data_IF_170527416530
#
_entry.id   IF_170527416530
#
_cell.length_a   1.000
_cell.length_b   1.000
_cell.length_c   1.000
_cell.angle_alpha   90.00
_cell.angle_beta   90.00
_cell.angle_gamma   90.00
#
_symmetry.space_group_name_H-M   'P 1'
#
loop_
_entity.id
_entity.type
_entity.pdbx_description
1 polymer ?
#
# COMPACT_ATOMS: atom_id res chain seq x y z
N UNK A 1 16.34 18.89 20.21
CA UNK A 1 14.46 19.01 19.89
C UNK A 1 13.86 18.65 19.34
N UNK A 2 13.21 16.96 18.76
CA UNK A 2 12.37 17.23 18.28
C UNK A 2 10.99 17.59 18.46
N UNK A 3 10.39 18.51 17.86
CA UNK A 3 9.11 18.70 18.12
C UNK A 3 8.24 18.28 17.14
N UNK A 4 7.27 17.45 17.33
CA UNK A 4 5.97 17.05 16.30
C UNK A 4 5.77 17.32 15.67
N UNK A 5 5.63 17.79 14.74
CA UNK A 5 4.80 18.37 13.47
C UNK A 5 3.57 18.06 13.51
N UNK A 6 2.06 18.86 13.83
CA UNK A 6 1.18 18.16 13.63
C UNK A 6 0.17 18.03 11.89
N UNK A 7 1.04 19.01 11.13
CA UNK A 7 0.48 19.71 9.86
C UNK A 7 1.32 20.25 9.32
N UNK A 8 0.89 20.21 7.54
CA UNK A 8 2.11 20.44 6.79
C UNK A 8 3.39 19.78 6.56
N UNK A 9 3.22 18.30 7.02
CA UNK A 9 3.77 16.84 6.67
C UNK A 9 3.69 16.50 5.55
N UNK A 10 5.01 15.75 5.22
CA UNK A 10 4.85 14.41 3.91
C UNK A 10 5.20 13.08 5.13
N UNK A 11 4.74 11.95 4.94
CA UNK A 11 5.13 11.04 5.41
C UNK A 11 5.50 10.09 4.24
N UNK A 12 6.62 10.01 4.26
CA UNK A 12 7.60 9.20 3.37
C UNK A 12 8.16 7.60 4.07
N UNK A 13 8.03 6.56 3.26
CA UNK A 13 8.16 5.09 3.52
C UNK A 13 9.60 4.95 4.03
N UNK A 14 10.30 4.36 4.81
CA UNK A 14 11.45 3.45 4.98
C UNK A 14 12.31 3.14 3.58
N UNK A 15 11.63 2.60 3.11
CA UNK A 15 11.92 1.41 1.69
C UNK A 15 12.28 3.25 1.23
N UNK A 16 12.04 3.91 0.40
CA UNK A 16 12.32 4.95 -0.43
C UNK A 16 13.37 5.95 0.35
N UNK A 17 13.08 6.46 2.29
CA UNK A 17 14.26 7.05 2.49
C UNK A 17 15.70 6.27 2.59
N UNK A 18 15.54 4.82 2.66
CA UNK A 18 16.79 4.04 2.89
C UNK A 18 17.44 2.87 2.02
N UNK A 19 16.84 3.57 0.60
CA UNK A 19 17.06 2.49 -0.38
C UNK A 19 18.31 2.84 -0.79
N UNK A 20 18.49 1.36 -1.34
CA UNK A 20 20.27 1.02 -1.38
C UNK A 20 21.08 1.77 -2.23
N UNK A 21 20.07 1.13 -3.49
CA UNK A 21 20.37 1.76 -4.83
C UNK A 21 19.91 3.07 -5.51
N UNK A 22 19.31 4.05 -4.55
CA UNK A 22 18.83 5.51 -5.21
C UNK A 22 19.66 6.10 -4.37
N UNK A 23 20.42 7.38 -5.71
CA UNK A 23 20.75 8.46 -4.77
C UNK A 23 20.03 9.58 -4.16
N UNK A 24 20.86 9.99 -3.18
CA UNK A 24 20.59 10.69 -2.55
C UNK A 24 19.99 12.07 -3.13
N UNK A 25 19.94 12.19 -4.38
CA UNK A 25 19.33 13.10 -4.99
C UNK A 25 17.72 12.76 -5.41
N UNK A 26 17.69 11.60 -5.73
CA UNK A 26 16.83 10.60 -6.36
C UNK A 26 15.94 10.43 -5.20
N UNK A 27 16.16 10.28 -3.74
CA UNK A 27 15.41 10.11 -2.54
C UNK A 27 14.92 11.95 -2.52
N UNK A 28 15.72 12.40 -2.31
CA UNK A 28 15.61 14.22 -1.93
C UNK A 28 14.51 14.57 -3.09
N UNK A 29 14.55 13.77 -4.62
CA UNK A 29 13.29 14.59 -5.31
C UNK A 29 12.16 14.05 -5.30
N UNK A 30 11.84 12.49 -4.92
CA UNK A 30 11.25 11.45 -4.65
C UNK A 30 10.42 12.28 -3.47
N UNK A 31 10.88 12.31 -2.36
CA UNK A 31 10.33 13.28 -0.99
C UNK A 31 9.54 14.40 -1.10
N UNK A 32 10.17 15.44 -2.06
CA UNK A 32 9.83 16.65 -2.81
C UNK A 32 8.39 16.95 -3.30
N UNK A 33 8.46 15.87 -4.47
CA UNK A 33 7.37 15.17 -5.45
C UNK A 33 6.18 14.76 -4.79
N UNK A 34 6.29 14.37 -3.22
CA UNK A 34 5.35 13.46 -2.78
C UNK A 34 4.72 14.68 -1.82
N UNK A 35 5.42 16.04 -1.47
CA UNK A 35 4.93 16.69 -0.93
C UNK A 35 4.09 18.03 -1.69
N UNK A 36 4.37 17.99 -2.59
CA UNK A 36 3.39 18.80 -3.69
C UNK A 36 1.85 18.57 -3.75
N UNK A 37 1.18 19.21 -4.24
CA UNK A 37 -0.09 19.26 -4.50
C UNK A 37 -0.14 18.40 -6.05
N UNK A 38 -1.51 17.56 -6.53
CA UNK A 38 -1.48 17.13 -7.74
C UNK A 38 -1.56 18.42 -8.78
N UNK A 39 -0.60 17.56 -9.65
CA UNK A 39 -0.92 18.73 -11.07
C UNK A 39 0.33 19.47 -11.15
N UNK A 40 1.06 19.82 -10.02
CA UNK A 40 2.11 20.54 -9.96
C UNK A 40 3.11 19.68 -11.19
N UNK A 41 3.98 20.41 -11.69
CA UNK A 41 4.61 20.52 -13.32
C UNK A 41 5.96 20.30 -12.41
N UNK A 42 6.39 18.60 -12.24
CA UNK A 42 7.58 17.94 -11.98
C UNK A 42 8.59 17.65 -13.25
N UNK A 43 8.62 18.29 -14.10
CA UNK A 43 9.68 18.30 -15.31
C UNK A 43 10.83 18.62 -14.83
N UNK A 44 11.79 18.26 -16.02
CA UNK A 44 13.31 18.43 -15.57
C UNK A 44 13.82 20.02 -15.84
N UNK A 45 13.32 20.85 -16.17
CA UNK A 45 13.42 22.29 -16.62
C UNK A 45 12.78 23.32 -15.07
N UNK A 46 11.24 22.31 -14.82
CA UNK A 46 10.54 23.18 -13.49
C UNK A 46 11.51 22.62 -12.28
N UNK A 47 11.73 21.42 -12.56
CA UNK A 47 12.71 21.25 -11.07
C UNK A 47 14.00 21.74 -10.84
N UNK A 48 14.70 22.44 -12.20
CA UNK A 48 16.44 22.43 -12.73
C UNK A 48 16.13 24.03 -11.98
N UNK A 49 15.07 24.74 -11.95
CA UNK A 49 14.87 26.06 -11.33
C UNK A 49 14.25 26.26 -10.53
N UNK A 50 14.28 25.35 -9.58
CA UNK A 50 13.69 25.54 -8.14
C UNK A 50 15.10 25.21 -7.31
N UNK A 51 16.44 24.07 -7.75
CA UNK A 51 17.38 23.27 -6.51
C UNK A 51 18.33 23.87 -7.65
N UNK A 52 19.42 23.13 -6.79
CA UNK A 52 21.13 23.68 -7.63
C UNK A 52 21.57 22.47 -8.16
N UNK A 53 20.68 21.43 -8.25
CA UNK A 53 20.91 20.31 -9.39
C UNK A 53 20.64 21.04 -10.52
N UNK A 54 21.67 20.54 -11.62
CA UNK A 54 21.49 20.88 -13.23
C UNK A 54 20.32 20.03 -12.91
N UNK A 55 20.30 20.60 -15.07
CA UNK A 55 19.22 19.83 -15.53
C UNK A 55 19.49 18.11 -15.64
N UNK A 56 20.71 17.94 -16.18
CA UNK A 56 21.92 16.45 -16.29
C UNK A 56 21.25 15.46 -15.17
N UNK A 57 21.27 16.09 -13.88
CA UNK A 57 21.30 15.15 -12.78
C UNK A 57 20.13 15.06 -12.44
N UNK A 58 18.78 15.99 -12.48
CA UNK A 58 17.77 16.02 -12.21
C UNK A 58 17.07 14.95 -13.20
N UNK A 59 17.43 15.02 -14.58
CA UNK A 59 16.95 14.15 -15.54
C UNK A 59 17.61 12.74 -14.83
N UNK A 60 18.79 12.71 -15.10
CA UNK A 60 19.15 10.81 -14.05
C UNK A 60 18.41 10.75 -12.76
N UNK A 61 18.25 11.36 -11.95
CA UNK A 61 17.43 10.92 -10.90
C UNK A 61 16.07 10.49 -11.38
N UNK A 62 15.40 11.32 -12.21
CA UNK A 62 13.80 10.73 -12.46
C UNK A 62 14.34 9.52 -13.24
N UNK A 63 14.97 8.70 -14.05
CA UNK A 63 15.42 8.07 -14.81
C UNK A 63 15.41 6.73 -13.80
N UNK A 64 16.02 7.14 -12.62
CA UNK A 64 16.74 5.83 -11.27
C UNK A 64 15.10 5.95 -10.68
N UNK A 65 14.15 7.12 -10.44
CA UNK A 65 12.97 7.15 -9.86
C UNK A 65 11.79 6.09 -10.98
N UNK A 66 12.17 5.91 -12.16
CA UNK A 66 11.20 5.09 -13.20
C UNK A 66 12.10 3.60 -13.11
N UNK A 67 13.09 4.02 -13.07
CA UNK A 67 14.02 1.89 -13.02
C UNK A 67 12.99 1.65 -11.69
N UNK A 68 13.26 2.37 -10.64
CA UNK A 68 12.59 1.25 -9.23
C UNK A 68 11.39 1.78 -9.30
N UNK A 69 10.70 2.14 -10.17
CA UNK A 69 9.47 2.38 -9.58
C UNK A 69 8.42 3.28 -8.84
N UNK A 70 9.41 3.94 -8.33
CA UNK A 70 8.46 5.29 -7.53
C UNK A 70 8.00 6.17 -8.51
N UNK A 71 8.40 6.33 -10.09
CA UNK A 71 7.54 7.35 -10.84
C UNK A 71 7.35 6.57 -12.12
N UNK A 72 6.17 6.99 -12.54
CA UNK A 72 5.58 6.82 -13.98
C UNK A 72 5.55 8.17 -15.09
N UNK A 73 6.24 8.25 -16.17
CA UNK A 73 5.64 9.40 -17.38
C UNK A 73 5.36 8.72 -18.45
N UNK A 74 3.81 8.31 -18.23
CA UNK A 74 3.56 8.03 -19.03
C UNK A 74 2.99 9.17 -20.00
N UNK A 75 3.45 8.90 -21.36
CA UNK A 75 3.04 10.26 -22.60
C UNK A 75 1.81 10.34 -23.36
N UNK A 76 0.63 10.67 -22.74
CA UNK A 76 -0.51 10.32 -23.48
C UNK A 76 -0.57 11.85 -24.76
N UNK A 77 -1.17 11.13 -25.36
CA UNK A 77 -1.36 11.74 -26.97
C UNK A 77 -3.25 12.17 -26.19
N UNK A 78 -3.48 13.41 -26.04
CA UNK A 78 -4.57 14.04 -26.25
C UNK A 78 -5.35 13.77 -27.34
N UNK A 79 -6.48 13.57 -27.55
CA UNK A 79 -7.70 13.71 -28.38
C UNK A 79 -7.14 15.15 -29.60
N UNK A 80 -6.98 16.33 -28.92
CA UNK A 80 -6.18 17.43 -30.15
C UNK A 80 -4.82 17.12 -30.19
N UNK A 81 -4.17 15.88 -30.44
CA UNK A 81 -2.79 15.52 -31.56
C UNK A 81 -2.27 15.96 -30.29
N UNK A 82 -1.88 16.35 -28.93
CA UNK A 82 -0.82 17.19 -28.28
C UNK A 82 -0.20 16.14 -27.13
N UNK A 83 0.92 15.68 -26.92
CA UNK A 83 1.50 14.91 -26.59
C UNK A 83 1.49 15.74 -24.80
N UNK A 84 1.23 15.06 -23.92
CA UNK A 84 1.16 15.82 -22.44
C UNK A 84 1.67 14.58 -21.69
N UNK A 85 3.23 14.53 -21.09
CA UNK A 85 3.65 13.98 -20.09
C UNK A 85 3.09 14.21 -18.74
N UNK A 86 2.21 12.87 -18.62
CA UNK A 86 1.27 12.94 -16.95
C UNK A 86 2.13 11.75 -16.12
N UNK A 87 3.10 13.06 -15.25
CA UNK A 87 4.00 12.11 -14.00
C UNK A 87 3.07 11.85 -13.01
N UNK A 88 3.42 10.50 -12.63
CA UNK A 88 2.49 9.79 -11.41
C UNK A 88 3.84 9.08 -10.80
N UNK A 89 3.36 9.80 -9.48
CA UNK A 89 4.27 9.34 -8.41
C UNK A 89 3.52 8.11 -7.35
N UNK A 90 4.70 7.37 -6.66
CA UNK A 90 3.61 6.14 -6.12
C UNK A 90 4.36 6.25 -4.78
N UNK A 91 3.91 6.33 -4.04
CA UNK A 91 4.52 6.03 -2.53
C UNK A 91 5.16 4.55 -2.35
N UNK A 92 4.43 3.53 -3.03
CA UNK A 92 5.36 2.11 -3.20
C UNK A 92 5.67 1.65 -4.84
N UNK A 93 7.11 1.17 -4.54
CA UNK A 93 7.24 0.85 -5.94
C UNK A 93 6.29 0.20 -6.78
N UNK A 94 6.03 0.29 -8.09
CA UNK A 94 4.63 -0.44 -8.95
C UNK A 94 5.71 -1.46 -9.37
N UNK A 95 7.00 -2.16 -8.86
CA UNK A 95 7.26 -3.34 -9.19
C UNK A 95 7.15 -4.43 -7.90
N UNK A 96 6.60 -3.70 -6.82
CA UNK A 96 6.47 -4.50 -5.68
C UNK A 96 4.98 -4.35 -5.79
N UNK A 97 4.25 -3.70 -6.21
CA UNK A 97 2.64 -3.85 -6.77
C UNK A 97 2.38 -5.05 -7.67
N UNK A 98 3.25 -4.90 -8.96
CA UNK A 98 3.27 -6.09 -9.65
C UNK A 98 3.64 -7.33 -9.39
N UNK A 99 4.74 -7.56 -8.61
CA UNK A 99 5.14 -8.80 -7.88
C UNK A 99 4.08 -8.95 -6.99
N UNK A 100 3.09 -8.38 -6.02
CA UNK A 100 2.00 -8.42 -5.30
C UNK A 100 0.98 -9.09 -6.23
N UNK A 101 0.79 -8.76 -7.54
CA UNK A 101 -0.04 -9.12 -8.32
C UNK A 101 -0.08 -10.06 -9.71
N UNK A 102 1.37 -10.68 -9.65
CA UNK A 102 1.21 -11.45 -10.23
C UNK A 102 1.35 -12.90 -9.52
N UNK A 103 0.84 -14.55 -10.08
CA UNK A 103 1.24 -15.75 -9.80
C UNK A 103 2.97 -15.78 -10.38
N UNK A 104 3.51 -16.91 -9.87
CA UNK A 104 4.22 -17.31 -10.45
C UNK A 104 4.77 -17.52 -11.84
N UNK A 105 4.96 -17.14 -12.70
CA UNK A 105 5.38 -17.39 -13.80
C UNK A 105 7.37 -17.22 -13.93
N UNK A 106 7.35 -18.37 -14.19
CA UNK A 106 9.06 -18.81 -14.58
C UNK A 106 9.32 -17.94 -15.70
N UNK A 107 10.39 -17.36 -15.83
CA UNK A 107 10.75 -16.93 -17.75
C UNK A 107 11.77 -18.02 -18.19
N UNK A 108 11.25 -18.59 -19.28
CA UNK A 108 12.70 -18.65 -20.58
C UNK A 108 12.09 -18.68 -21.71
N UNK A 109 12.80 -18.00 -22.52
CA UNK A 109 12.32 -17.91 -23.63
C UNK A 109 12.57 -18.86 -25.10
N UNK A 110 11.91 -19.17 -25.96
CA UNK A 110 11.79 -19.42 -27.25
C UNK A 110 12.94 -19.46 -28.23
N UNK A 111 13.21 -19.65 -29.34
CA UNK A 111 12.11 -19.92 -30.16
C UNK A 111 12.97 -21.40 -31.39
N UNK A 112 11.33 -21.96 -32.25
CA UNK A 112 12.33 -22.97 -33.02
C UNK A 112 10.84 -23.50 -34.45
N UNK A 113 11.00 -22.51 -35.35
CA UNK A 113 9.25 -23.05 -36.01
C UNK A 113 9.43 -24.44 -36.74
N UNK A 114 8.10 -24.40 -37.22
CA UNK A 114 7.71 -24.85 -38.54
C UNK A 114 6.32 -25.51 -38.56
N UNK A 115 5.61 -25.16 -39.39
CA UNK A 115 4.30 -25.18 -39.97
C UNK A 115 3.90 -26.59 -40.39
N UNK A 116 2.53 -26.82 -40.00
CA UNK A 116 1.23 -27.11 -41.21
C UNK A 116 0.22 -27.85 -40.34
N UNK A 117 -0.72 -28.08 -40.83
CA UNK A 117 -2.19 -28.49 -40.24
C UNK A 117 -3.14 -30.19 -40.34
N UNK A 118 -3.84 -30.03 -38.79
CA UNK A 118 -4.39 -30.20 -38.76
C UNK A 118 -4.83 -32.41 -38.89
N UNK A 119 -5.53 -32.96 -38.03
CA UNK A 119 -6.72 -33.31 -37.69
C UNK A 119 -7.59 -33.23 -35.93
N UNK A 120 -8.80 -33.35 -35.94
CA UNK A 120 -9.19 -33.27 -34.53
C UNK A 120 -8.98 -34.28 -33.80
N UNK A 121 -8.52 -34.61 -32.60
CA UNK A 121 -9.33 -35.29 -31.73
C UNK A 121 -10.50 -35.35 -30.83
N UNK A 122 -10.89 -36.89 -31.21
CA UNK A 122 -12.60 -37.44 -30.57
C UNK A 122 -12.53 -37.27 -29.07
N UNK A 123 -13.47 -36.81 -28.07
CA UNK A 123 -13.61 -36.19 -26.24
C UNK A 123 -13.02 -37.37 -25.71
N UNK A 124 -12.02 -37.67 -25.35
CA UNK A 124 -11.75 -38.44 -24.61
C UNK A 124 -12.12 -38.08 -23.07
N UNK A 125 -13.03 -38.83 -22.58
CA UNK A 125 -13.34 -38.42 -20.92
C UNK A 125 -12.34 -37.97 -20.01
N UNK A 126 -13.45 -37.10 -19.02
CA UNK A 126 -13.20 -36.03 -17.77
C UNK A 126 -12.79 -37.32 -17.20
N UNK A 127 -11.62 -37.25 -16.43
CA UNK A 127 -11.44 -38.25 -15.33
C UNK A 127 -12.23 -37.18 -13.92
N UNK A 128 -13.03 -37.43 -13.32
CA UNK A 128 -14.04 -37.11 -12.13
C UNK A 128 -13.09 -36.39 -11.43
N UNK A 129 -13.27 -35.09 -11.11
CA UNK A 129 -12.50 -34.19 -9.87
C UNK A 129 -13.07 -34.98 -8.51
N UNK A 130 -11.77 -35.90 -7.68
CA UNK A 130 -12.21 -35.61 -6.64
C UNK A 130 -12.60 -34.39 -6.01
N UNK A 131 -13.55 -34.62 -5.60
CA UNK A 131 -13.85 -33.53 -4.37
C UNK A 131 -12.69 -32.95 -3.53
N UNK A 132 -12.76 -31.81 -4.00
CA UNK A 132 -11.09 -30.95 -3.25
C UNK A 132 -11.62 -30.75 -1.31
N UNK A 133 -10.99 -31.16 -1.08
CA UNK A 133 -11.61 -30.72 0.52
C UNK A 133 -11.89 -29.02 0.52
N UNK A 134 -13.25 -28.85 1.15
CA UNK A 134 -14.17 -27.76 0.86
C UNK A 134 -13.16 -26.63 1.44
N UNK A 135 -12.96 -25.58 0.93
CA UNK A 135 -12.15 -24.54 1.07
C UNK A 135 -12.33 -24.25 3.11
N UNK A 136 -11.24 -24.45 3.84
CA UNK A 136 -11.89 -23.95 5.38
C UNK A 136 -12.15 -22.59 5.42
N UNK A 137 -13.17 -23.05 5.82
CA UNK A 137 -13.41 -21.37 6.58
C UNK A 137 -12.91 -20.53 6.65
N UNK A 138 -12.56 -19.23 6.17
CA UNK A 138 -11.69 -18.48 6.64
C UNK A 138 -12.12 -18.29 7.91
N UNK A 139 -11.07 -18.57 8.95
CA UNK A 139 -10.42 -18.44 9.67
C UNK A 139 -10.27 -17.19 10.26
N UNK A 140 -11.31 -16.16 9.93
CA UNK A 140 -11.37 -14.18 10.83
C UNK A 140 -10.66 -15.08 12.20
N UNK A 141 -9.62 -14.66 12.76
CA UNK A 141 -9.52 -14.35 13.92
C UNK A 141 -10.94 -13.30 14.77
N UNK A 142 -11.20 -13.82 16.02
CA UNK A 142 -11.53 -13.20 17.00
C UNK A 142 -11.46 -11.42 16.99
N UNK A 143 -10.23 -10.79 17.13
CA UNK A 143 -9.71 -9.51 17.11
C UNK A 143 -10.17 -9.19 15.60
N UNK A 144 -10.27 -9.76 14.70
CA UNK A 144 -10.41 -9.16 12.91
C UNK A 144 -11.72 -9.65 12.73
N UNK A 145 -12.90 -10.31 13.14
CA UNK A 145 -14.28 -9.99 13.47
C UNK A 145 -14.88 -8.77 14.20
N UNK A 146 -14.32 -8.52 15.36
CA UNK A 146 -14.10 -7.21 16.21
C UNK A 146 -14.07 -5.87 15.63
N UNK A 147 -12.84 -5.72 14.51
CA UNK A 147 -12.86 -4.77 13.81
C UNK A 147 -13.59 -4.46 12.43
N UNK A 148 -13.86 -5.66 12.13
CA UNK A 148 -14.41 -5.65 10.66
C UNK A 148 -15.81 -4.71 11.21
N UNK A 149 -16.20 -5.43 12.80
CA UNK A 149 -17.94 -4.68 13.12
C UNK A 149 -17.86 -3.82 13.42
N UNK A 150 -16.93 -3.04 13.38
CA UNK A 150 -16.89 -1.57 14.47
C UNK A 150 -17.19 -0.96 13.52
N UNK A 151 -18.07 -0.78 12.16
CA UNK A 151 -18.53 -0.01 11.44
C UNK A 151 -20.34 -0.10 11.88
N UNK A 152 -20.63 -1.26 12.38
CA UNK A 152 -21.83 -1.08 12.73
C UNK A 152 -22.12 0.17 13.69
N UNK A 153 -21.52 0.07 14.94
CA UNK A 153 -21.43 1.21 16.21
C UNK A 153 -21.07 2.51 15.21
N UNK A 154 -20.12 2.56 14.74
CA UNK A 154 -19.94 4.24 14.15
C UNK A 154 -19.48 4.15 12.47
N UNK A 155 -20.19 4.59 11.76
CA UNK A 155 -19.97 4.63 10.35
C UNK A 155 -18.74 5.24 9.78
N UNK A 156 -17.93 6.05 10.70
CA UNK A 156 -16.98 6.88 10.33
C UNK A 156 -15.93 5.42 10.28
N UNK A 157 -16.13 4.76 11.14
CA UNK A 157 -14.62 3.15 11.51
C UNK A 157 -15.26 2.46 10.54
N UNK A 158 -14.69 2.78 8.88
CA UNK A 158 -14.97 1.56 7.62
C UNK A 158 -13.24 1.40 7.62
N UNK A 159 -12.88 0.56 7.75
CA UNK A 159 -11.40 0.22 7.87
C UNK A 159 -11.67 -1.08 6.93
N UNK A 160 -10.60 -0.51 5.84
CA UNK A 160 -9.86 -1.75 4.95
C UNK A 160 -9.69 -2.87 5.52
N UNK A 161 -9.65 -4.14 4.67
CA UNK A 161 -9.13 -5.26 5.19
C UNK A 161 -7.74 -5.53 5.30
N UNK A 162 -6.68 -4.60 5.04
CA UNK A 162 -5.56 -4.17 4.95
C UNK A 162 -5.48 -4.01 6.34
N UNK A 163 -6.23 -2.77 6.86
CA UNK A 163 -6.19 -2.03 8.20
C UNK A 163 -6.37 -3.20 9.15
N UNK A 164 -7.49 -4.29 8.86
CA UNK A 164 -8.16 -5.21 9.83
C UNK A 164 -6.59 -5.98 10.44
N UNK A 165 -6.19 -6.28 9.11
CA UNK A 165 -4.98 -7.19 9.08
C UNK A 165 -4.19 -6.54 10.11
N UNK A 166 -3.70 -5.36 9.75
CA UNK A 166 -2.62 -4.76 10.83
C UNK A 166 -2.93 -4.69 11.84
N UNK A 167 -4.34 -4.13 12.34
CA UNK A 167 -4.75 -4.03 13.43
C UNK A 167 -4.96 -5.04 14.69
N UNK A 168 -5.37 -6.63 13.84
CA UNK A 168 -5.68 -7.50 14.64
C UNK A 168 -4.95 -8.34 16.22
N UNK A 169 -3.27 -7.90 15.48
CA UNK A 169 -2.22 -8.51 16.55
C UNK A 169 -2.42 -7.62 17.69
N UNK A 170 -2.78 -6.35 17.75
CA UNK A 170 -3.22 -5.58 19.06
C UNK A 170 -4.31 -5.66 19.41
N UNK A 171 -5.31 -5.85 18.98
CA UNK A 171 -6.36 -6.10 19.99
C UNK A 171 -6.09 -7.39 20.20
N UNK A 172 -5.43 -8.52 19.63
CA UNK A 172 -5.56 -9.94 20.04
C UNK A 172 -4.49 -9.97 21.60
N UNK A 173 -3.44 -8.64 21.50
CA UNK A 173 -2.93 -8.72 22.99
C UNK A 173 -3.74 -8.36 24.10
N UNK A 174 -4.86 -7.23 23.73
CA UNK A 174 -5.76 -7.08 24.31
C UNK A 174 -6.42 -8.16 24.66
N UNK A 175 -6.90 -9.04 24.00
CA UNK A 175 -8.07 -9.81 24.80
C UNK A 175 -7.39 -11.05 25.54
N UNK A 176 -5.97 -11.34 25.51
CA UNK A 176 -4.73 -11.92 26.04
C UNK A 176 -5.02 -11.42 27.68
N UNK A 177 -4.76 -10.10 27.39
CA UNK A 177 -4.36 -9.46 28.87
C UNK A 177 -6.33 -9.26 29.57
N UNK A 178 -7.00 -10.40 29.12
CA UNK A 178 -8.32 -10.56 29.67
C UNK A 178 -9.32 -9.17 29.71
N UNK A 179 -8.93 -8.78 28.98
CA UNK A 179 -9.89 -7.24 28.01
C UNK A 179 -11.37 -7.75 27.77
N UNK A 180 -12.44 -7.87 27.90
CA UNK A 180 -13.55 -8.87 26.93
C UNK A 180 -13.58 -7.86 25.74
N UNK A 181 -13.99 -8.26 24.45
CA UNK A 181 -14.18 -7.75 23.39
C UNK A 181 -14.83 -7.34 23.51
N UNK A 182 -16.44 -6.87 24.26
CA UNK A 182 -17.37 -4.89 24.29
C UNK A 182 -16.53 -3.54 24.72
N UNK A 183 -15.91 -4.50 25.57
CA UNK A 183 -15.12 -3.35 26.51
C UNK A 183 -13.64 -2.69 25.60
N UNK A 184 -12.99 -3.53 25.00
CA UNK A 184 -12.12 -3.38 23.83
C UNK A 184 -12.91 -2.44 22.64
N UNK A 185 -14.28 -2.77 22.08
CA UNK A 185 -15.09 -2.31 21.59
C UNK A 185 -15.12 -0.71 21.80
N UNK A 186 -15.80 -0.75 23.06
CA UNK A 186 -16.46 0.56 23.47
C UNK A 186 -15.32 1.44 23.86
N UNK A 187 -14.18 1.03 24.27
CA UNK A 187 -13.28 1.60 24.31
C UNK A 187 -12.62 2.47 23.06
N UNK A 188 -12.77 1.40 22.00
CA UNK A 188 -12.41 2.01 21.05
C UNK A 188 -13.22 3.05 19.89
N UNK A 189 -14.39 3.06 20.06
CA UNK A 189 -15.93 3.66 20.25
C UNK A 189 -15.90 4.85 21.10
N UNK A 190 -15.46 5.02 22.00
CA UNK A 190 -15.36 6.22 23.22
C UNK A 190 -15.12 7.05 22.80
N UNK A 191 -15.51 9.13 22.83
CA UNK A 191 -14.23 9.79 22.94
C UNK A 191 -13.61 10.02 21.77
N UNK A 192 -14.76 9.28 20.50
CA UNK A 192 -14.26 9.74 19.08
C UNK A 192 -14.52 11.22 18.33
N UNK A 193 -13.29 12.07 17.66
CA UNK A 193 -13.38 13.91 17.10
C UNK A 193 -14.75 13.70 16.97
N UNK A 194 -15.52 15.10 17.12
CA UNK A 194 -16.49 15.39 16.18
C UNK A 194 -16.25 15.74 15.27
N UNK A 195 -14.99 15.87 14.43
CA UNK A 195 -14.44 16.53 13.41
C UNK A 195 -14.37 15.02 12.40
N UNK A 196 -14.63 14.76 10.94
CA UNK A 196 -14.57 13.68 10.23
C UNK A 196 -12.88 13.05 10.22
N UNK A 197 -13.22 11.87 10.76
CA UNK A 197 -12.03 11.13 11.08
C UNK A 197 -11.25 10.72 9.69
N UNK A 198 -10.32 11.57 9.52
CA UNK A 198 -9.22 11.27 8.06
C UNK A 198 -8.88 9.99 7.85
N UNK A 199 -8.42 9.15 9.11
CA UNK A 199 -7.83 8.55 9.24
C UNK A 199 -8.12 6.90 10.68
N UNK A 200 -9.52 6.31 9.93
CA UNK A 200 -9.96 5.75 11.04
C UNK A 200 -9.08 4.51 11.65
N UNK A 201 -7.95 4.04 10.92
CA UNK A 201 -7.37 2.87 11.55
C UNK A 201 -5.94 3.37 12.54
N UNK A 202 -5.43 4.22 11.91
CA UNK A 202 -4.40 5.83 12.84
C UNK A 202 -4.77 5.54 13.84
N UNK A 203 -5.93 6.13 14.11
CA UNK A 203 -6.64 6.47 15.07
C UNK A 203 -6.48 5.24 16.48
N UNK A 204 -7.68 4.36 15.82
CA UNK A 204 -7.23 3.05 16.41
C UNK A 204 -5.51 2.33 17.03
N UNK A 205 -4.83 2.14 16.00
CA UNK A 205 -3.88 2.14 15.90
C UNK A 205 -3.16 2.31 17.43
N UNK A 206 -2.97 3.98 17.26
CA UNK A 206 -2.78 4.59 18.65
C UNK A 206 -3.18 4.53 19.91
N UNK A 207 -4.62 4.61 20.16
CA UNK A 207 -5.02 4.31 21.25
C UNK A 207 -5.06 2.62 21.86
N UNK A 208 -5.06 1.42 21.19
CA UNK A 208 -5.02 0.21 21.30
C UNK A 208 -3.48 0.28 22.21
N UNK A 209 -2.35 1.64 21.47
CA UNK A 209 -1.06 1.37 21.97
C UNK A 209 -0.87 2.02 23.54
N UNK A 210 -1.51 3.07 23.21
CA UNK A 210 -1.70 4.05 24.29
C UNK A 210 -2.59 3.44 25.72
N UNK A 211 -3.51 2.91 25.41
CA UNK A 211 -4.25 2.64 26.45
C UNK A 211 -4.52 1.51 26.82
N UNK A 212 -3.16 0.70 26.59
CA UNK A 212 -3.24 -0.85 26.86
C UNK A 212 -3.24 -1.03 28.14
N UNK A 213 -3.76 -2.32 28.67
CA UNK A 213 -4.20 -2.50 29.99
C UNK A 213 -2.55 -2.92 30.73
N UNK A 214 -2.20 -2.79 31.82
CA UNK A 214 -1.55 -3.57 32.47
C UNK A 214 -1.56 -5.40 32.55
N UNK A 215 -0.85 -5.95 32.47
CA UNK A 215 -0.93 -7.40 33.04
C UNK A 215 -1.30 -7.40 33.88
N UNK A 216 -2.59 -8.38 34.49
CA UNK A 216 -2.97 -8.85 35.68
C UNK A 216 -2.19 -9.45 36.12
N UNK A 217 -1.91 -9.36 37.37
CA UNK A 217 -0.90 -10.37 38.23
C UNK A 217 -1.76 -11.63 38.20
N UNK A 218 -0.91 -12.82 37.93
CA UNK A 218 -1.54 -14.43 38.10
C UNK A 218 -1.59 -14.09 39.71
N UNK A 219 -2.96 -15.10 39.84
CA UNK A 219 -3.06 -15.89 41.13
C UNK A 219 -2.29 -16.78 41.43
#
# INVERSE_FOLDING_TARGET
MNEPHYDNFTVVGNHLAQHPELSLTAIGLATHIQSLPEGTPIGIKALAAKFREGEIRIAAALRELEEHGYLARPRERLQSGQVRTRAISYNKPRSALRAAAAPPAEPEADPGTVSAPAPPPTPVAVPASAPGPPPAPDRRTPAADLLAGLRAHDPRLLLAERDVHRLAPAVTEWLERGVPPTAVTHMLTSGLPQDPIKHPAALLSHRLATQLPPHLPAP
#
